data_IF_059607694465
#
_entry.id   IF_059607694465
#
_cell.length_a   1.000
_cell.length_b   1.000
_cell.length_c   1.000
_cell.angle_alpha   90.00
_cell.angle_beta   90.00
_cell.angle_gamma   90.00
#
_symmetry.space_group_name_H-M   'P 1'
#
loop_
_entity.id
_entity.type
_entity.pdbx_description
1 polymer ?
#
# COMPACT_ATOMS: atom_id res chain seq x y z
N UNK A 1 -6.91 5.86 14.17
CA UNK A 1 -7.55 6.15 12.50
C UNK A 1 -5.92 7.53 12.22
N UNK A 2 -5.17 7.48 10.47
CA UNK A 2 -4.53 7.73 10.87
C UNK A 2 -4.42 9.51 10.41
N UNK A 3 -4.22 10.08 10.95
CA UNK A 3 -4.07 11.37 11.29
C UNK A 3 -3.05 12.30 10.09
N UNK A 4 -3.67 12.81 9.24
CA UNK A 4 -3.12 13.66 8.39
C UNK A 4 -1.64 14.84 8.69
N UNK A 5 -2.00 15.68 9.47
CA UNK A 5 -1.14 16.24 10.27
C UNK A 5 -0.21 15.85 11.53
N UNK A 6 0.03 14.30 11.31
CA UNK A 6 0.62 13.75 12.77
C UNK A 6 1.80 12.86 11.96
N UNK A 7 2.98 12.80 12.63
CA UNK A 7 4.08 12.13 12.57
C UNK A 7 4.37 10.74 13.24
N UNK A 8 4.14 9.66 13.01
CA UNK A 8 3.82 8.33 13.77
C UNK A 8 5.33 7.10 13.67
N UNK A 9 5.85 7.04 14.43
CA UNK A 9 6.76 6.06 14.93
C UNK A 9 5.85 4.81 13.96
N UNK A 10 7.06 4.06 13.82
CA UNK A 10 7.17 2.29 13.61
C UNK A 10 5.67 1.66 14.05
N UNK A 11 6.10 2.18 15.40
CA UNK A 11 5.11 1.20 16.37
C UNK A 11 3.12 1.92 16.26
N UNK A 12 3.47 3.45 15.92
CA UNK A 12 2.43 3.79 15.86
C UNK A 12 1.25 3.50 14.40
N UNK A 13 2.08 3.39 13.86
CA UNK A 13 1.97 2.73 11.93
C UNK A 13 1.41 1.69 12.29
N UNK A 14 2.31 0.55 13.20
CA UNK A 14 1.73 -0.97 13.41
C UNK A 14 0.25 -1.24 14.16
N UNK A 15 0.24 -0.09 15.09
CA UNK A 15 -1.07 -0.37 15.29
C UNK A 15 -2.49 -0.20 14.86
N UNK A 16 -2.09 1.03 13.84
CA UNK A 16 -3.32 1.56 12.79
C UNK A 16 -3.41 0.76 12.24
N UNK A 17 -2.71 -0.02 11.45
CA UNK A 17 -2.63 -1.18 10.29
C UNK A 17 -2.74 -2.33 10.31
N UNK A 18 -2.98 -3.05 12.36
CA UNK A 18 -3.17 -3.90 12.66
C UNK A 18 -1.80 -5.36 12.31
N UNK A 19 -0.68 -4.88 12.09
CA UNK A 19 0.34 -5.76 11.62
C UNK A 19 1.73 -5.23 12.67
N UNK A 20 2.35 -6.29 12.62
CA UNK A 20 3.63 -6.44 13.39
C UNK A 20 4.38 -5.13 13.20
N UNK A 21 5.11 -4.81 13.73
CA UNK A 21 6.28 -3.56 13.74
C UNK A 21 7.32 -3.98 13.08
N UNK A 22 7.65 -5.09 13.18
CA UNK A 22 8.85 -5.83 12.30
C UNK A 22 8.45 -5.95 10.73
N UNK A 23 6.67 -6.36 10.49
CA UNK A 23 6.53 -5.81 9.27
C UNK A 23 7.20 -4.57 8.72
N UNK A 24 6.41 -3.94 9.55
CA UNK A 24 6.66 -2.33 9.63
C UNK A 24 8.08 -2.11 8.68
N UNK A 25 9.19 -2.34 9.27
CA UNK A 25 10.03 -2.15 9.32
C UNK A 25 11.13 -2.52 7.73
N UNK A 26 10.37 -3.71 7.75
CA UNK A 26 10.39 -4.88 6.34
C UNK A 26 9.79 -4.19 5.77
N UNK A 27 8.69 -3.58 5.39
CA UNK A 27 8.30 -2.88 4.38
C UNK A 27 9.24 -1.27 4.18
N UNK A 28 9.20 -0.82 5.32
CA UNK A 28 10.59 0.54 4.84
C UNK A 28 11.98 0.33 4.33
N UNK A 29 12.05 -0.73 4.90
CA UNK A 29 13.96 -1.29 4.19
C UNK A 29 13.33 -1.57 2.78
N UNK A 30 12.32 -2.32 2.46
CA UNK A 30 11.79 -2.51 0.69
C UNK A 30 10.84 -1.62 0.09
N UNK A 31 11.45 -0.37 0.97
CA UNK A 31 10.49 0.71 -0.34
C UNK A 31 8.89 0.91 -0.14
N UNK A 32 8.23 0.00 0.48
CA UNK A 32 7.07 -0.52 0.09
C UNK A 32 6.02 0.63 0.86
N UNK A 33 6.48 1.49 1.90
CA UNK A 33 5.70 2.07 2.71
C UNK A 33 6.31 3.42 2.62
N UNK A 34 5.74 4.59 2.47
CA UNK A 34 6.51 6.14 2.65
C UNK A 34 7.38 6.34 3.97
N UNK A 35 8.36 6.59 4.53
CA UNK A 35 8.86 6.80 5.33
C UNK A 35 10.30 8.08 5.36
N UNK A 36 10.45 8.37 6.26
CA UNK A 36 11.54 9.28 6.03
C UNK A 36 12.37 9.27 7.53
N UNK A 37 13.74 9.60 7.42
CA UNK A 37 14.70 9.70 8.54
C UNK A 37 15.11 11.49 8.63
N UNK A 38 15.15 11.66 10.10
CA UNK A 38 15.77 13.15 10.46
C UNK A 38 17.33 13.27 9.79
N UNK A 39 17.97 12.19 10.02
CA UNK A 39 19.58 11.61 10.20
C UNK A 39 19.55 10.75 10.03
N UNK A 40 20.32 10.03 9.62
CA UNK A 40 21.20 8.69 9.60
C UNK A 40 20.90 7.58 10.46
N UNK A 41 21.26 8.06 11.46
CA UNK A 41 21.27 7.80 12.53
C UNK A 41 19.73 7.64 13.64
N UNK A 42 18.98 8.33 13.08
CA UNK A 42 17.68 8.89 13.36
C UNK A 42 16.54 7.42 13.38
N UNK A 43 15.33 7.20 14.29
CA UNK A 43 14.60 6.71 14.21
C UNK A 43 13.49 6.57 12.92
N UNK A 44 13.34 5.77 12.18
CA UNK A 44 11.86 5.74 11.14
C UNK A 44 10.85 6.73 11.66
N UNK A 45 10.45 7.84 11.03
CA UNK A 45 8.99 8.61 11.06
C UNK A 45 8.41 8.25 9.70
N UNK A 46 6.92 8.64 9.80
CA UNK A 46 5.95 8.01 8.96
C UNK A 46 5.01 9.11 9.06
N UNK A 47 4.58 10.36 7.86
CA UNK A 47 4.12 10.95 7.84
C UNK A 47 2.51 10.71 7.35
N UNK A 48 1.33 11.28 8.54
CA UNK A 48 0.40 10.83 8.58
C UNK A 48 -0.41 10.94 6.92
N UNK A 49 -0.22 12.36 6.44
CA UNK A 49 -0.91 12.42 5.10
C UNK A 49 -0.22 11.69 4.01
N UNK A 50 1.14 11.24 4.08
CA UNK A 50 1.87 10.30 3.19
C UNK A 50 0.91 8.67 3.09
N UNK A 51 1.39 8.55 4.35
CA UNK A 51 0.82 6.99 4.96
C UNK A 51 -1.03 6.86 4.17
N UNK A 52 -1.60 7.91 4.91
CA UNK A 52 -2.97 7.84 3.95
C UNK A 52 -3.34 8.09 2.79
N UNK A 53 -2.43 8.87 1.69
CA UNK A 53 -2.06 8.39 0.09
C UNK A 53 -1.72 7.11 -0.34
N UNK A 54 -0.64 6.43 0.56
CA UNK A 54 -0.31 5.29 -0.05
C UNK A 54 -1.46 3.94 0.64
N UNK A 55 -1.87 3.98 1.49
CA UNK A 55 -3.22 3.66 1.59
C UNK A 55 -4.29 3.52 0.58
N UNK A 56 -4.76 4.68 0.32
CA UNK A 56 -5.75 5.16 -0.68
C UNK A 56 -5.47 4.49 -2.29
N UNK A 57 -4.21 4.18 -2.72
CA UNK A 57 -3.59 3.99 -3.46
C UNK A 57 -3.69 2.39 -3.67
N UNK A 58 -3.28 1.54 -2.64
CA UNK A 58 -3.48 0.40 -2.69
C UNK A 58 -5.02 -0.36 -2.48
N UNK A 59 -6.09 0.86 -1.78
CA UNK A 59 -7.42 0.31 -2.31
C UNK A 59 -7.96 0.35 -3.66
N UNK A 60 -7.46 1.09 -4.31
CA UNK A 60 -7.20 1.36 -5.96
C UNK A 60 -7.00 -0.03 -6.95
N UNK A 61 -5.68 -0.14 -6.58
CA UNK A 61 -5.14 -1.14 -7.23
C UNK A 61 -5.38 -2.65 -6.75
N UNK A 62 -6.70 -2.55 -5.92
CA UNK A 62 -7.15 -4.01 -5.51
C UNK A 62 -8.46 -3.77 -5.97
N UNK A 63 -9.25 -3.01 -6.19
CA UNK A 63 -10.38 -2.79 -7.00
C UNK A 63 -10.20 -3.14 -8.95
N UNK A 64 -8.93 -2.67 -9.68
CA UNK A 64 -8.71 -2.84 -10.68
C UNK A 64 -8.63 -4.08 -11.06
N UNK A 65 -7.61 -5.04 -9.66
CA UNK A 65 -7.50 -6.87 -10.07
C UNK A 65 -9.11 -7.35 -9.82
N UNK A 66 -9.92 -7.18 -9.54
CA UNK A 66 -11.38 -7.67 -9.47
C UNK A 66 -11.92 -7.45 -10.48
N UNK A 67 -12.27 -5.87 -11.20
CA UNK A 67 -12.86 -5.72 -13.00
C UNK A 67 -12.30 -6.28 -14.22
N UNK A 68 -10.98 -6.95 -14.05
CA UNK A 68 -9.91 -7.52 -14.83
C UNK A 68 -10.79 -8.78 -15.60
N UNK A 69 -11.11 -9.57 -14.40
CA UNK A 69 -11.44 -10.83 -14.41
C UNK A 69 -12.34 -11.23 -15.43
N UNK A 70 -13.36 -10.25 -16.33
CA UNK A 70 -14.56 -10.61 -16.75
C UNK A 70 -13.98 -9.81 -18.62
N UNK A 71 -13.08 -10.38 -19.47
CA UNK A 71 -13.46 -10.43 -20.71
C UNK A 71 -13.20 -11.73 -21.60
N UNK A 72 -13.65 -12.00 -22.39
CA UNK A 72 -13.67 -13.11 -23.56
C UNK A 72 -13.81 -14.62 -23.34
N UNK A 73 -14.07 -15.18 -22.62
CA UNK A 73 -14.57 -16.28 -23.20
C UNK A 73 -15.16 -16.66 -24.61
N UNK A 74 -14.14 -17.00 -25.69
CA UNK A 74 -14.64 -17.51 -26.74
C UNK A 74 -15.96 -17.66 -28.01
N UNK A 75 -16.16 -17.07 -28.88
CA UNK A 75 -17.02 -17.45 -29.67
C UNK A 75 -16.92 -16.92 -30.70
N UNK A 76 -16.56 -17.71 -31.99
CA UNK A 76 -16.88 -17.44 -33.16
C UNK A 76 -16.44 -18.30 -34.53
N UNK A 77 -17.39 -19.29 -34.65
CA UNK A 77 -16.96 -20.99 -35.84
C UNK A 77 -16.47 -19.97 -36.60
N UNK A 78 -15.73 -20.97 -37.81
CA UNK A 78 -15.71 -21.80 -38.76
C UNK A 78 -16.84 -21.08 -39.43
N UNK A 79 -16.24 -20.80 -40.63
CA UNK A 79 -17.30 -21.32 -41.83
C UNK A 79 -16.06 -21.32 -43.15
N UNK A 80 -15.61 -22.19 -43.77
CA UNK A 80 -15.14 -22.75 -44.92
C UNK A 80 -16.18 -22.85 -45.74
N UNK A 81 -15.66 -21.43 -46.91
CA UNK A 81 -16.56 -22.08 -48.60
C UNK A 81 -15.59 -21.33 -49.52
#
# INVERSE_FOLDING_TARGET
MIVEGQIYSARGVAKELRIATTTVYAMAKNGRIPCFQATPHSQLRFAGWQIRAWIDSMAKEKEVKQNGSKTERGHRNTVAL
#
